data_IF_526470533245
#
_entry.id   IF_526470533245
#
_cell.length_a   1.000
_cell.length_b   1.000
_cell.length_c   1.000
_cell.angle_alpha   90.00
_cell.angle_beta   90.00
_cell.angle_gamma   90.00
#
_symmetry.space_group_name_H-M   'P 1'
#
loop_
_entity.id
_entity.type
_entity.pdbx_description
1 polymer ?
2 polymer ?
3 water ?
#
# COMPACT_ATOMS: atom_id res chain seq x y z
N UNK A 5 -13.28 -1.42 -14.11
CA UNK A 5 -12.28 -1.79 -13.11
C UNK A 5 -12.74 -2.99 -12.34
N UNK A 6 -11.83 -3.93 -12.09
CA UNK A 6 -12.19 -5.10 -11.28
C UNK A 6 -12.48 -4.71 -9.84
N UNK A 7 -13.36 -5.48 -9.21
CA UNK A 7 -13.79 -5.15 -7.86
C UNK A 7 -12.64 -5.19 -6.87
N UNK A 8 -11.69 -6.12 -7.03
CA UNK A 8 -10.59 -6.22 -6.08
C UNK A 8 -9.82 -4.92 -6.02
N UNK A 9 -9.68 -4.24 -7.16
CA UNK A 9 -8.88 -3.03 -7.24
C UNK A 9 -9.62 -1.86 -6.62
N UNK A 10 -10.93 -1.78 -6.79
CA UNK A 10 -11.70 -0.74 -6.12
C UNK A 10 -11.70 -0.96 -4.60
N UNK A 11 -11.78 -2.22 -4.16
CA UNK A 11 -11.68 -2.51 -2.72
C UNK A 11 -10.31 -2.11 -2.19
N UNK A 12 -9.26 -2.58 -2.85
CA UNK A 12 -7.91 -2.29 -2.38
C UNK A 12 -7.60 -0.81 -2.33
N UNK A 13 -7.98 -0.08 -3.38
CA UNK A 13 -7.77 1.37 -3.38
C UNK A 13 -8.63 2.08 -2.36
N UNK A 14 -9.87 1.61 -2.15
CA UNK A 14 -10.72 2.21 -1.13
C UNK A 14 -10.04 2.19 0.23
N UNK A 15 -9.47 1.04 0.61
CA UNK A 15 -8.81 0.92 1.90
C UNK A 15 -7.50 1.69 1.91
N UNK A 16 -6.70 1.53 0.87
CA UNK A 16 -5.37 2.16 0.86
C UNK A 16 -5.47 3.68 0.86
N UNK A 17 -6.51 4.25 0.26
CA UNK A 17 -6.61 5.70 0.23
C UNK A 17 -7.08 6.29 1.55
N UNK A 18 -7.53 5.47 2.50
CA UNK A 18 -7.90 5.99 3.82
C UNK A 18 -6.71 6.70 4.45
N UNK A 19 -6.92 7.97 4.79
CA UNK A 19 -5.93 8.77 5.47
C UNK A 19 -4.89 9.45 4.60
N UNK A 20 -4.97 9.34 3.26
CA UNK A 20 -4.02 10.05 2.43
C UNK A 20 -4.64 10.99 1.42
N UNK A 21 -5.97 11.15 1.41
CA UNK A 21 -6.60 12.11 0.49
C UNK A 21 -6.55 13.50 1.10
N UNK A 22 -5.89 14.42 0.40
CA UNK A 22 -5.87 15.82 0.79
C UNK A 22 -6.55 16.66 -0.28
N UNK A 23 -6.77 17.94 0.05
CA UNK A 23 -7.63 18.79 -0.74
C UNK A 23 -7.07 19.11 -2.12
N UNK A 24 -5.79 18.90 -2.37
CA UNK A 24 -5.21 19.21 -3.67
C UNK A 24 -5.20 18.02 -4.61
N UNK A 25 -5.73 16.86 -4.20
CA UNK A 25 -5.90 15.75 -5.13
C UNK A 25 -7.21 15.94 -5.89
N UNK A 26 -7.12 16.04 -7.22
CA UNK A 26 -8.31 16.17 -8.05
C UNK A 26 -8.87 14.81 -8.47
N UNK A 27 -8.00 13.83 -8.72
CA UNK A 27 -8.37 12.59 -9.38
C UNK A 27 -7.25 11.59 -9.14
N UNK A 28 -7.61 10.35 -8.80
CA UNK A 28 -6.66 9.25 -8.82
C UNK A 28 -7.23 8.20 -9.75
N UNK A 29 -6.45 7.79 -10.75
CA UNK A 29 -6.83 6.73 -11.66
C UNK A 29 -5.89 5.55 -11.49
N UNK A 30 -6.40 4.38 -11.90
CA UNK A 30 -5.60 3.17 -11.97
C UNK A 30 -5.82 2.52 -13.32
N UNK A 31 -4.74 2.11 -13.95
CA UNK A 31 -4.77 1.33 -15.18
C UNK A 31 -4.20 -0.03 -14.86
N UNK A 32 -5.00 -1.08 -15.08
CA UNK A 32 -4.62 -2.45 -14.77
C UNK A 32 -4.31 -3.20 -16.06
N UNK A 33 -3.09 -3.70 -16.16
CA UNK A 33 -2.65 -4.52 -17.30
C UNK A 33 -2.59 -5.96 -16.82
N UNK A 34 -3.62 -6.75 -17.15
CA UNK A 34 -3.81 -8.05 -16.53
C UNK A 34 -2.76 -9.07 -16.99
N UNK A 35 -2.41 -9.05 -18.28
CA UNK A 35 -1.46 -10.03 -18.77
C UNK A 35 -0.06 -9.77 -18.22
N UNK A 36 0.31 -8.50 -18.14
CA UNK A 36 1.57 -8.10 -17.55
C UNK A 36 1.54 -8.13 -16.03
N UNK A 37 0.34 -8.20 -15.44
CA UNK A 37 0.16 -8.11 -13.99
C UNK A 37 0.81 -6.85 -13.43
N UNK A 38 0.41 -5.73 -14.01
CA UNK A 38 1.03 -4.44 -13.75
C UNK A 38 -0.06 -3.41 -13.52
N UNK A 39 0.19 -2.47 -12.61
CA UNK A 39 -0.74 -1.41 -12.27
C UNK A 39 -0.03 -0.07 -12.46
N UNK A 40 -0.71 0.88 -13.10
CA UNK A 40 -0.23 2.25 -13.20
C UNK A 40 -1.20 3.17 -12.47
N UNK A 41 -0.73 3.86 -11.44
CA UNK A 41 -1.56 4.76 -10.63
C UNK A 41 -1.17 6.20 -10.94
N UNK A 42 -2.15 7.04 -11.29
CA UNK A 42 -1.90 8.43 -11.57
C UNK A 42 -2.67 9.32 -10.61
N UNK A 43 -1.95 10.27 -10.01
CA UNK A 43 -2.46 11.20 -9.01
C UNK A 43 -2.44 12.58 -9.64
N UNK A 44 -3.61 13.08 -10.00
CA UNK A 44 -3.76 14.39 -10.63
C UNK A 44 -4.00 15.43 -9.53
N UNK A 45 -3.08 16.38 -9.43
CA UNK A 45 -3.03 17.38 -8.37
C UNK A 45 -3.36 18.77 -8.91
N UNK A 46 -3.85 19.64 -8.03
CA UNK A 46 -4.11 21.03 -8.38
C UNK A 46 -2.91 21.93 -8.09
N UNK A 47 -1.74 21.34 -7.94
CA UNK A 47 -0.49 22.03 -7.65
C UNK A 47 0.64 21.14 -8.14
N UNK A 48 1.84 21.72 -8.23
CA UNK A 48 3.04 20.94 -8.50
C UNK A 48 3.22 19.85 -7.45
N UNK A 49 3.76 18.72 -7.89
CA UNK A 49 4.01 17.63 -6.96
C UNK A 49 5.10 17.99 -5.96
N UNK A 50 4.98 17.41 -4.77
CA UNK A 50 5.97 17.56 -3.70
C UNK A 50 6.44 16.16 -3.29
N UNK A 51 7.55 16.12 -2.54
CA UNK A 51 8.12 14.83 -2.17
C UNK A 51 7.15 14.02 -1.33
N UNK A 52 6.33 14.67 -0.51
CA UNK A 52 5.35 13.94 0.29
C UNK A 52 4.33 13.21 -0.58
N UNK A 53 4.06 13.73 -1.79
CA UNK A 53 3.19 12.99 -2.71
C UNK A 53 3.82 11.67 -3.11
N UNK A 54 5.11 11.69 -3.44
CA UNK A 54 5.77 10.44 -3.82
C UNK A 54 5.83 9.46 -2.66
N UNK A 55 6.11 9.95 -1.45
CA UNK A 55 6.07 9.09 -0.27
C UNK A 55 4.68 8.48 -0.09
N UNK A 56 3.63 9.30 -0.18
CA UNK A 56 2.28 8.79 -0.01
C UNK A 56 1.94 7.73 -1.06
N UNK A 57 2.40 7.92 -2.30
CA UNK A 57 2.12 6.91 -3.32
C UNK A 57 2.88 5.62 -3.04
N UNK A 58 4.11 5.72 -2.54
CA UNK A 58 4.85 4.50 -2.18
C UNK A 58 4.15 3.77 -1.03
N UNK A 59 3.70 4.51 -0.01
CA UNK A 59 2.94 3.88 1.06
C UNK A 59 1.70 3.19 0.52
N UNK A 60 0.98 3.88 -0.37
CA UNK A 60 -0.24 3.33 -0.95
C UNK A 60 0.02 2.04 -1.72
N UNK A 61 1.08 2.00 -2.54
CA UNK A 61 1.36 0.80 -3.31
C UNK A 61 1.75 -0.36 -2.40
N UNK A 62 2.53 -0.08 -1.35
CA UNK A 62 2.86 -1.13 -0.39
C UNK A 62 1.61 -1.74 0.21
N UNK A 63 0.68 -0.88 0.65
CA UNK A 63 -0.58 -1.37 1.21
C UNK A 63 -1.36 -2.15 0.18
N UNK A 64 -1.51 -1.58 -1.00
CA UNK A 64 -2.32 -2.19 -2.04
C UNK A 64 -1.78 -3.55 -2.45
N UNK A 65 -0.45 -3.66 -2.59
CA UNK A 65 0.12 -4.94 -2.98
C UNK A 65 -0.01 -5.94 -1.84
N UNK A 66 0.15 -5.48 -0.59
CA UNK A 66 -0.01 -6.39 0.53
C UNK A 66 -1.41 -6.99 0.57
N UNK A 67 -2.42 -6.23 0.16
CA UNK A 67 -3.80 -6.73 0.14
C UNK A 67 -4.17 -7.45 -1.15
N UNK A 68 -3.59 -7.05 -2.29
CA UNK A 68 -4.12 -7.41 -3.60
C UNK A 68 -3.05 -7.93 -4.55
N UNK A 69 -1.87 -8.25 -4.03
CA UNK A 69 -0.75 -8.69 -4.86
C UNK A 69 -0.94 -10.01 -5.57
N UNK A 70 -1.97 -10.79 -5.20
CA UNK A 70 -2.27 -11.96 -6.03
C UNK A 70 -2.63 -11.55 -7.46
N UNK A 71 -3.04 -10.30 -7.67
CA UNK A 71 -3.47 -9.82 -8.98
C UNK A 71 -2.42 -9.01 -9.72
N UNK A 72 -1.36 -8.55 -9.05
CA UNK A 72 -0.36 -7.75 -9.76
C UNK A 72 0.98 -7.89 -9.06
N UNK A 73 2.04 -7.88 -9.87
CA UNK A 73 3.40 -8.05 -9.39
C UNK A 73 4.18 -6.75 -9.30
N UNK A 74 3.86 -5.76 -10.14
CA UNK A 74 4.56 -4.50 -10.16
C UNK A 74 3.57 -3.38 -10.35
N UNK A 75 4.01 -2.19 -9.96
CA UNK A 75 3.19 -1.00 -10.09
C UNK A 75 4.12 0.20 -10.23
N UNK A 76 3.66 1.20 -10.99
CA UNK A 76 4.31 2.49 -11.11
C UNK A 76 3.29 3.57 -10.80
N UNK A 77 3.77 4.78 -10.53
CA UNK A 77 2.85 5.87 -10.30
C UNK A 77 3.40 7.13 -10.95
N UNK A 78 2.50 8.10 -11.15
CA UNK A 78 2.82 9.44 -11.61
C UNK A 78 2.02 10.42 -10.78
N UNK A 79 2.66 11.52 -10.37
CA UNK A 79 1.96 12.65 -9.77
C UNK A 79 1.98 13.78 -10.80
N UNK A 80 0.78 14.22 -11.19
CA UNK A 80 0.59 15.10 -12.33
C UNK A 80 -0.08 16.38 -11.85
N UNK A 81 0.56 17.52 -12.10
CA UNK A 81 -0.10 18.82 -11.93
C UNK A 81 -1.02 19.05 -13.13
N UNK A 82 -2.33 19.10 -12.90
CA UNK A 82 -3.28 19.30 -13.98
C UNK A 82 -4.09 20.56 -13.72
N UNK A 83 -4.15 21.42 -14.73
CA UNK A 83 -5.08 22.54 -14.75
C UNK A 83 -6.19 22.33 -15.76
N UNK A 84 -6.40 21.10 -16.22
CA UNK A 84 -7.47 20.85 -17.17
C UNK A 84 -8.83 21.03 -16.51
N UNK A 85 -9.86 21.21 -17.34
CA UNK A 85 -11.20 21.49 -16.84
C UNK A 85 -11.71 20.32 -16.01
N UNK A 86 -12.65 20.65 -15.13
CA UNK A 86 -13.33 19.61 -14.36
C UNK A 86 -13.99 18.60 -15.29
N UNK A 87 -14.59 19.07 -16.39
CA UNK A 87 -15.21 18.14 -17.34
C UNK A 87 -14.20 17.15 -17.88
N UNK A 88 -12.99 17.59 -18.22
CA UNK A 88 -11.99 16.68 -18.76
C UNK A 88 -11.59 15.61 -17.75
N UNK A 89 -11.30 16.00 -16.51
CA UNK A 89 -10.89 15.03 -15.49
C UNK A 89 -12.01 14.08 -15.15
N UNK A 90 -13.26 14.55 -15.22
CA UNK A 90 -14.41 13.69 -15.00
C UNK A 90 -14.48 12.55 -16.00
N UNK A 91 -13.84 12.66 -17.16
CA UNK A 91 -14.04 11.69 -18.22
C UNK A 91 -12.86 10.76 -18.43
N UNK A 92 -11.83 10.88 -17.60
CA UNK A 92 -10.66 10.02 -17.70
C UNK A 92 -11.00 8.65 -17.13
N UNK A 93 -10.60 7.60 -17.86
CA UNK A 93 -10.89 6.23 -17.46
C UNK A 93 -10.12 5.84 -16.21
N UNK A 94 -10.75 5.00 -15.40
CA UNK A 94 -10.05 4.37 -14.31
C UNK A 94 -10.08 5.10 -12.99
N UNK A 95 -10.99 6.06 -12.84
CA UNK A 95 -11.03 6.84 -11.60
C UNK A 95 -11.42 5.97 -10.42
N UNK A 96 -10.60 6.01 -9.37
CA UNK A 96 -10.98 5.46 -8.07
C UNK A 96 -11.18 6.55 -7.03
N UNK A 97 -10.82 7.79 -7.34
CA UNK A 97 -11.12 8.94 -6.49
C UNK A 97 -11.33 10.14 -7.40
N UNK A 98 -12.38 10.90 -7.16
CA UNK A 98 -12.61 12.11 -7.96
C UNK A 98 -13.25 13.15 -7.09
N UNK A 99 -12.58 14.29 -6.97
CA UNK A 99 -13.05 15.41 -6.19
C UNK A 99 -14.28 16.05 -6.84
N UNK A 100 -15.19 16.53 -5.98
CA UNK A 100 -16.32 17.34 -6.45
C UNK A 100 -15.82 18.68 -6.98
N UNK A 101 -16.16 19.01 -8.23
CA UNK A 101 -15.75 20.27 -8.84
C UNK A 101 -16.91 20.84 -9.65
N UNK A 102 -17.01 22.17 -9.66
CA UNK A 102 -18.07 22.85 -10.39
C UNK A 102 -17.93 22.66 -11.90
N UNK A 103 -19.03 22.37 -12.57
CA UNK A 103 -19.06 22.31 -14.02
C UNK A 103 -19.59 23.63 -14.59
N UNK B 57 17.03 -3.45 3.54
CA UNK B 57 16.14 -3.35 4.67
C UNK B 57 16.78 -2.52 5.79
N UNK B 58 16.06 -1.50 6.24
CA UNK B 58 16.54 -0.66 7.32
C UNK B 58 16.56 -1.39 8.65
N UNK B 59 17.12 -0.72 9.66
CA UNK B 59 17.28 -1.33 10.98
C UNK B 59 16.34 -0.75 12.02
N UNK B 60 15.70 0.39 11.77
CA UNK B 60 14.85 1.05 12.75
C UNK B 60 13.42 1.12 12.23
N UNK B 61 12.46 0.75 13.09
CA UNK B 61 11.05 0.93 12.75
C UNK B 61 10.73 2.42 12.74
N UNK B 62 10.02 2.87 11.71
CA UNK B 62 9.46 4.22 11.70
C UNK B 62 8.11 4.14 12.38
N UNK B 63 8.05 4.60 13.63
CA UNK B 63 6.85 4.39 14.45
C UNK B 63 5.62 5.06 13.82
N UNK B 64 5.79 6.27 13.27
CA UNK B 64 4.66 6.97 12.69
C UNK B 64 4.05 6.23 11.51
N UNK B 65 4.88 5.64 10.66
CA UNK B 65 4.38 4.84 9.55
C UNK B 65 3.84 3.49 10.04
N UNK B 66 4.57 2.84 10.94
CA UNK B 66 4.13 1.54 11.43
C UNK B 66 2.80 1.63 12.17
N UNK B 67 2.58 2.74 12.89
CA UNK B 67 1.39 2.88 13.71
C UNK B 67 0.10 2.94 12.93
N UNK B 68 0.16 3.29 11.64
CA UNK B 68 -1.04 3.20 10.81
C UNK B 68 -1.65 1.81 10.88
N UNK B 69 -0.83 0.80 11.17
CA UNK B 69 -1.25 -0.60 11.15
C UNK B 69 -1.29 -1.24 12.53
N UNK B 70 -1.40 -0.44 13.59
CA UNK B 70 -1.47 -0.97 14.96
C UNK B 70 -2.71 -0.39 15.61
N UNK B 71 -3.68 -1.26 15.92
CA UNK B 71 -4.90 -0.77 16.54
C UNK B 71 -4.58 -0.07 17.85
N UNK B 72 -5.24 1.07 18.09
CA UNK B 72 -5.02 1.84 19.30
C UNK B 72 -3.83 2.77 19.27
N UNK B 73 -2.92 2.59 18.31
CA UNK B 73 -1.79 3.49 18.13
C UNK B 73 -2.28 4.89 17.78
N UNK B 74 -1.49 5.90 18.13
CA UNK B 74 -1.92 7.27 17.84
C UNK B 74 -2.03 7.53 16.33
N UNK B 75 -1.33 6.75 15.50
CA UNK B 75 -1.36 6.94 14.06
C UNK B 75 -2.30 5.95 13.35
N UNK B 76 -3.02 5.13 14.10
CA UNK B 76 -3.82 4.06 13.51
C UNK B 76 -4.92 4.60 12.61
N UNK B 77 -5.14 3.93 11.48
CA UNK B 77 -6.23 4.24 10.56
C UNK B 77 -7.12 3.02 10.50
N UNK B 78 -8.31 3.11 11.10
CA UNK B 78 -9.23 1.97 11.15
C UNK B 78 -9.64 1.54 9.74
N UNK B 79 -9.60 0.23 9.49
CA UNK B 79 -9.83 -0.35 8.18
C UNK B 79 -8.57 -0.96 7.57
N UNK B 80 -7.41 -0.45 7.93
CA UNK B 80 -6.18 -0.98 7.36
C UNK B 80 -5.82 -2.32 8.00
N UNK B 81 -5.00 -3.08 7.27
CA UNK B 81 -4.42 -4.29 7.83
C UNK B 81 -3.68 -3.98 9.13
N UNK B 82 -3.79 -4.87 10.11
CA UNK B 82 -3.30 -4.57 11.45
C UNK B 82 -2.37 -5.67 11.94
N UNK B 83 -1.28 -5.27 12.59
CA UNK B 83 -0.48 -6.19 13.38
C UNK B 83 -1.27 -6.63 14.60
N UNK B 84 -0.99 -7.85 15.06
CA UNK B 84 -1.63 -8.34 16.27
C UNK B 84 -1.11 -7.59 17.49
N UNK B 85 -1.92 -7.56 18.54
CA UNK B 85 -1.62 -6.69 19.67
C UNK B 85 -0.33 -7.08 20.39
N UNK B 86 0.02 -8.36 20.37
CA UNK B 86 1.21 -8.84 21.07
C UNK B 86 2.46 -8.83 20.21
N UNK B 87 2.46 -8.10 19.09
CA UNK B 87 3.54 -8.14 18.11
C UNK B 87 4.36 -6.87 18.25
N UNK B 88 5.67 -7.03 18.49
CA UNK B 88 6.58 -5.91 18.56
C UNK B 88 7.25 -5.77 17.21
N UNK B 89 6.92 -4.73 16.42
CA UNK B 89 7.50 -4.62 15.07
C UNK B 89 9.01 -4.52 15.06
N UNK B 90 9.60 -3.86 16.05
CA UNK B 90 11.06 -3.75 16.09
C UNK B 90 11.69 -5.11 16.34
N UNK B 91 11.05 -5.95 17.15
CA UNK B 91 11.56 -7.31 17.37
C UNK B 91 11.46 -8.14 16.09
N UNK B 92 10.35 -8.01 15.35
CA UNK B 92 10.27 -8.68 14.05
C UNK B 92 11.40 -8.21 13.13
N UNK B 93 11.62 -6.89 13.05
CA UNK B 93 12.67 -6.38 12.19
C UNK B 93 14.05 -6.87 12.63
N UNK B 94 14.32 -6.84 13.94
CA UNK B 94 15.58 -7.37 14.43
C UNK B 94 15.74 -8.84 14.04
N UNK B 95 14.64 -9.60 14.04
CA UNK B 95 14.71 -11.00 13.65
C UNK B 95 14.94 -11.21 12.16
N UNK B 96 14.56 -10.25 11.33
CA UNK B 96 14.93 -10.35 9.92
C UNK B 96 16.44 -10.23 9.77
N UNK B 97 17.04 -9.27 10.46
CA UNK B 97 18.48 -9.05 10.32
C UNK B 97 19.29 -10.16 10.99
N UNK B 98 18.76 -10.76 12.06
CA UNK B 98 19.46 -11.84 12.73
C UNK B 98 19.27 -13.18 12.03
N UNK B 99 18.45 -13.24 10.99
CA UNK B 99 18.23 -14.46 10.26
C UNK B 99 17.13 -15.35 10.78
N UNK B 100 16.43 -14.93 11.83
CA UNK B 100 15.30 -15.71 12.34
C UNK B 100 14.20 -15.82 11.30
N UNK B 101 13.95 -14.76 10.55
CA UNK B 101 12.79 -14.67 9.69
C UNK B 101 13.25 -14.46 8.25
N UNK B 102 13.02 -15.41 7.35
CA UNK B 102 13.57 -15.29 5.99
C UNK B 102 12.75 -14.38 5.09
N UNK B 103 13.45 -13.64 4.25
CA UNK B 103 12.84 -13.02 3.07
C UNK B 103 12.56 -14.12 2.06
N UNK B 104 11.30 -14.28 1.68
CA UNK B 104 10.91 -15.36 0.78
C UNK B 104 10.54 -14.89 -0.61
N UNK B 105 10.29 -13.60 -0.80
CA UNK B 105 9.77 -13.10 -2.07
C UNK B 105 9.98 -11.59 -2.09
N UNK B 106 9.67 -10.99 -3.23
CA UNK B 106 9.60 -9.54 -3.33
C UNK B 106 8.26 -9.17 -3.94
N UNK B 107 7.66 -8.11 -3.42
CA UNK B 107 6.42 -7.57 -3.94
C UNK B 107 6.67 -6.38 -4.84
N UNK B 108 5.59 -5.67 -5.14
CA UNK B 108 5.70 -4.48 -5.96
C UNK B 108 6.66 -3.49 -5.29
N UNK B 109 7.31 -2.67 -6.12
CA UNK B 109 8.29 -1.67 -5.67
C UNK B 109 9.47 -2.29 -4.95
N UNK B 110 9.75 -3.56 -5.24
CA UNK B 110 10.90 -4.30 -4.71
C UNK B 110 10.88 -4.41 -3.20
N UNK B 111 9.68 -4.40 -2.61
CA UNK B 111 9.57 -4.60 -1.17
C UNK B 111 9.80 -6.06 -0.82
N UNK B 112 10.71 -6.37 0.11
CA UNK B 112 10.84 -7.75 0.57
C UNK B 112 9.57 -8.22 1.25
N UNK B 113 9.31 -9.52 1.16
CA UNK B 113 8.22 -10.20 1.85
C UNK B 113 8.83 -11.26 2.75
N UNK B 114 8.43 -11.27 4.01
CA UNK B 114 9.02 -12.14 5.02
C UNK B 114 7.95 -13.10 5.52
N UNK B 115 8.34 -14.37 5.70
CA UNK B 115 7.51 -15.38 6.35
C UNK B 115 7.97 -15.51 7.80
N UNK B 116 7.16 -14.99 8.73
CA UNK B 116 7.50 -15.07 10.14
C UNK B 116 7.15 -16.42 10.75
N UNK B 117 6.33 -17.23 10.09
CA UNK B 117 6.04 -18.59 10.51
C UNK B 117 4.95 -18.72 11.56
N UNK B 118 4.45 -17.61 12.08
CA UNK B 118 3.36 -17.59 13.05
C UNK B 118 2.57 -16.33 12.81
N UNK B 119 1.34 -16.24 13.34
CA UNK B 119 0.49 -15.09 12.99
C UNK B 119 1.06 -13.77 13.50
N UNK B 120 1.18 -12.79 12.60
CA UNK B 120 1.64 -11.45 12.97
C UNK B 120 0.56 -10.40 12.81
N UNK B 121 -0.54 -10.69 12.13
CA UNK B 121 -1.57 -9.70 11.95
C UNK B 121 -2.69 -10.23 11.09
N UNK B 122 -3.49 -9.31 10.58
CA UNK B 122 -4.62 -9.68 9.75
C UNK B 122 -4.77 -8.69 8.61
N UNK B 123 -5.29 -9.19 7.51
CA UNK B 123 -5.45 -8.41 6.29
C UNK B 123 -6.77 -7.66 6.32
N UNK B 124 -6.72 -6.36 5.96
CA UNK B 124 -7.92 -5.52 6.02
C UNK B 124 -8.97 -5.83 4.97
N UNK B 125 -8.59 -6.45 3.86
CA UNK B 125 -9.56 -6.76 2.82
C UNK B 125 -10.23 -8.11 3.05
N UNK B 126 -9.46 -9.12 3.45
CA UNK B 126 -10.00 -10.45 3.65
C UNK B 126 -10.41 -10.71 5.09
N UNK B 127 -9.86 -9.95 6.04
CA UNK B 127 -10.05 -10.22 7.45
C UNK B 127 -9.27 -11.41 7.97
N UNK B 128 -8.43 -12.02 7.14
CA UNK B 128 -7.75 -13.27 7.52
C UNK B 128 -6.43 -13.02 8.22
N UNK B 129 -6.13 -13.90 9.17
CA UNK B 129 -4.83 -13.91 9.82
C UNK B 129 -3.74 -14.21 8.79
N UNK B 130 -2.53 -13.69 9.04
CA UNK B 130 -1.41 -13.94 8.15
C UNK B 130 -0.12 -14.07 8.93
N UNK B 131 0.78 -14.92 8.41
CA UNK B 131 2.13 -15.08 8.93
C UNK B 131 3.16 -14.27 8.16
N UNK B 132 2.71 -13.51 7.16
CA UNK B 132 3.60 -12.86 6.21
C UNK B 132 3.51 -11.35 6.34
N UNK B 133 4.64 -10.68 6.20
CA UNK B 133 4.67 -9.23 6.20
C UNK B 133 5.45 -8.67 5.03
N UNK B 134 4.92 -7.60 4.45
CA UNK B 134 5.66 -6.80 3.48
C UNK B 134 6.53 -5.78 4.21
N UNK B 135 7.79 -5.69 3.82
CA UNK B 135 8.76 -4.84 4.52
C UNK B 135 8.99 -3.59 3.69
N UNK B 136 8.64 -2.42 4.24
CA UNK B 136 8.78 -1.13 3.55
C UNK B 136 9.86 -0.32 4.26
N UNK B 137 10.99 -0.12 3.59
CA UNK B 137 12.09 0.68 4.13
C UNK B 137 12.13 2.03 3.44
N UNK B 138 11.98 3.09 4.23
CA UNK B 138 12.11 4.45 3.73
C UNK B 138 13.19 5.24 4.43
N UNK B 139 13.31 6.53 4.10
CA UNK B 139 14.36 7.34 4.71
C UNK B 139 14.17 7.49 6.21
N UNK B 140 12.92 7.47 6.68
CA UNK B 140 12.65 7.61 8.10
C UNK B 140 12.57 6.27 8.83
N UNK B 141 12.79 5.15 8.13
CA UNK B 141 12.81 3.85 8.78
C UNK B 141 11.92 2.86 8.07
N UNK B 142 11.54 1.82 8.81
CA UNK B 142 10.88 0.64 8.27
C UNK B 142 9.50 0.50 8.87
N UNK B 143 8.57 -0.05 8.09
CA UNK B 143 7.34 -0.56 8.68
C UNK B 143 6.95 -1.85 7.98
N UNK B 144 6.19 -2.64 8.71
CA UNK B 144 5.78 -3.97 8.28
C UNK B 144 4.27 -3.95 8.08
N UNK B 145 3.82 -4.36 6.90
CA UNK B 145 2.40 -4.43 6.59
C UNK B 145 2.00 -5.91 6.49
N UNK B 146 1.06 -6.39 7.29
CA UNK B 146 0.59 -7.77 7.14
C UNK B 146 0.14 -8.00 5.71
N UNK B 147 0.62 -9.07 5.09
CA UNK B 147 0.30 -9.37 3.69
C UNK B 147 -0.76 -10.46 3.63
N UNK B 148 -1.77 -10.23 2.80
CA UNK B 148 -2.74 -11.25 2.45
C UNK B 148 -2.02 -12.55 2.07
N UNK B 149 -2.31 -13.68 2.74
CA UNK B 149 -1.56 -14.90 2.42
C UNK B 149 -1.70 -15.30 0.96
N UNK B 150 -2.82 -14.92 0.33
CA UNK B 150 -3.00 -15.23 -1.09
C UNK B 150 -1.98 -14.50 -1.94
N UNK B 151 -1.54 -13.32 -1.49
CA UNK B 151 -0.48 -12.62 -2.20
C UNK B 151 0.75 -13.51 -2.34
N UNK B 152 1.02 -14.34 -1.33
CA UNK B 152 2.16 -15.25 -1.35
C UNK B 152 1.78 -16.62 -1.90
N UNK B 153 0.60 -17.12 -1.55
CA UNK B 153 0.24 -18.51 -1.83
C UNK B 153 -0.34 -18.73 -3.23
N UNK B 154 -0.82 -17.69 -3.90
CA UNK B 154 -1.39 -17.82 -5.25
C UNK B 154 -0.31 -17.40 -6.23
N UNK B 155 0.42 -18.38 -6.77
CA UNK B 155 1.67 -18.16 -7.50
C UNK B 155 1.46 -18.51 -8.96
N UNK B 156 1.81 -17.58 -9.83
CA UNK B 156 1.68 -17.78 -11.27
C UNK B 156 2.63 -18.88 -11.76
N UNK B 157 2.23 -19.52 -12.85
CA UNK B 157 3.09 -20.51 -13.48
C UNK B 157 4.19 -19.83 -14.28
#
# INVERSE_FOLDING_TARGET
>A
MGNILPSWLRVGMNIAMLGMIHSDIRLITVDYEERRRFLKIKNYLSREAITEDHEDMEYLITELWSMCGEYFDEADFECIYSNHSSMELNQINGAVFRRKELISQALE
>B
GHMAKVKNLTKAAKPGKAAVSGDFSDSYKHNTASRLSQSVDGEMFQTRNVDFKAKSIGTKIHDGAQGKHISGHRNYIEGKSTLNQNINPQELLNGIHSGAYPVISKGARRNPVVDFGYPIGSDGKSGLSTNFGTIHSGKNGVHIVPANPKTIKKVQLE
#
